data_IF_407887069161
#
_entry.id   IF_407887069161
#
_cell.length_a   1.000
_cell.length_b   1.000
_cell.length_c   1.000
_cell.angle_alpha   90.00
_cell.angle_beta   90.00
_cell.angle_gamma   90.00
#
_symmetry.space_group_name_H-M   'P 1'
#
loop_
_entity.id
_entity.type
_entity.pdbx_description
1 polymer ?
#
# COMPACT_ATOMS: atom_id res chain seq x y z
N UNK A 1 8.25 3.02 -4.56
CA UNK A 1 7.88 3.52 -6.61
C UNK A 1 6.29 3.06 -6.75
N UNK A 2 5.64 3.94 -6.51
CA UNK A 2 4.23 3.84 -6.90
C UNK A 2 3.91 3.31 -8.45
N UNK A 3 3.24 1.79 -8.45
CA UNK A 3 3.35 1.30 -9.59
C UNK A 3 1.78 0.47 -10.36
N UNK A 4 0.60 0.99 -9.58
CA UNK A 4 -0.21 0.81 -9.47
C UNK A 4 -1.09 1.57 -8.65
N UNK A 5 -2.14 2.81 -9.37
CA UNK A 5 -3.23 3.71 -7.95
C UNK A 5 -4.44 2.74 -8.26
N UNK A 6 -4.81 3.25 -7.36
CA UNK A 6 -6.21 3.49 -6.35
C UNK A 6 -7.10 4.36 -5.99
N UNK A 7 -7.76 3.99 -5.14
CA UNK A 7 -8.45 5.27 -4.31
C UNK A 7 -8.67 6.36 -4.89
N UNK A 8 -8.14 7.40 -4.34
CA UNK A 8 -8.44 9.20 -4.94
C UNK A 8 -7.53 9.32 -6.07
N UNK A 9 -6.45 8.63 -5.95
CA UNK A 9 -5.73 8.76 -7.29
C UNK A 9 -5.61 7.97 -9.24
N UNK A 10 -6.81 7.64 -9.14
CA UNK A 10 -7.49 7.09 -10.21
C UNK A 10 -8.89 6.63 -10.57
N UNK A 11 -9.16 6.78 -11.52
CA UNK A 11 -10.96 6.73 -11.78
C UNK A 11 -10.92 5.20 -12.33
N UNK A 12 -10.93 4.37 -11.30
CA UNK A 12 -11.20 2.65 -11.36
C UNK A 12 -12.09 2.39 -9.94
N UNK A 13 -11.88 0.68 -9.89
CA UNK A 13 -12.41 0.40 -9.19
C UNK A 13 -11.63 -0.71 -7.37
N UNK A 14 -10.06 0.28 -7.42
CA UNK A 14 -9.04 0.02 -6.54
C UNK A 14 -9.56 0.31 -5.15
N UNK A 15 -9.43 0.24 -3.88
CA UNK A 15 -9.87 1.02 -3.11
C UNK A 15 -8.71 1.48 -2.17
N UNK A 16 -7.39 0.86 -2.24
CA UNK A 16 -6.10 1.18 -1.69
C UNK A 16 -5.60 1.77 -3.28
N UNK A 17 -5.09 3.08 -2.09
CA UNK A 17 -4.62 4.00 -2.83
C UNK A 17 -3.11 3.75 -3.86
N UNK A 18 -2.24 3.24 -3.57
CA UNK A 18 -0.71 3.01 -3.79
C UNK A 18 -0.38 1.44 -3.62
N UNK A 19 0.01 0.90 -4.64
CA UNK A 19 0.43 -0.17 -4.91
C UNK A 19 1.90 -0.31 -4.91
N UNK A 20 3.04 0.14 -4.55
CA UNK A 20 4.42 0.09 -4.34
C UNK A 20 5.18 -1.30 -4.47
N UNK A 21 6.16 -1.33 -5.52
CA UNK A 21 7.70 -1.73 -5.05
C UNK A 21 8.76 -0.61 -4.48
N UNK A 22 9.81 -1.80 -4.00
CA UNK A 22 10.82 -1.46 -3.43
C UNK A 22 11.92 -2.86 -3.61
N UNK A 23 12.82 -2.00 -4.29
CA UNK A 23 13.78 -2.78 -4.75
C UNK A 23 15.18 -2.82 -3.99
N UNK A 24 14.88 -3.71 -2.76
CA UNK A 24 15.75 -3.80 -1.50
C UNK A 24 16.80 -4.00 -1.85
N UNK A 25 16.85 -5.13 -2.73
CA UNK A 25 18.04 -6.23 -3.39
C UNK A 25 18.99 -5.75 -4.35
N UNK A 26 19.37 -4.36 -4.40
CA UNK A 26 19.93 -3.36 -5.57
C UNK A 26 21.39 -2.97 -4.97
N UNK A 27 22.24 -2.67 -5.74
CA UNK A 27 23.54 -2.50 -4.90
C UNK A 27 23.77 -1.23 -4.37
N UNK A 28 22.76 0.16 -5.27
CA UNK A 28 22.74 1.75 -5.18
C UNK A 28 21.32 1.92 -5.55
N UNK A 29 21.18 3.08 -5.58
CA UNK A 29 20.08 3.67 -6.08
C UNK A 29 19.87 3.86 -7.21
N UNK A 30 20.80 3.65 -8.63
CA UNK A 30 20.54 3.43 -9.72
C UNK A 30 20.08 2.31 -10.06
N UNK A 31 20.76 1.15 -9.58
CA UNK A 31 20.13 0.27 -10.10
C UNK A 31 18.55 -0.20 -9.59
N UNK A 32 18.38 0.63 -8.32
CA UNK A 32 16.98 0.29 -7.90
C UNK A 32 16.08 1.02 -8.76
N UNK A 33 16.29 2.05 -9.50
CA UNK A 33 15.74 3.07 -10.22
C UNK A 33 15.72 2.27 -11.65
N UNK A 34 16.79 1.71 -11.81
CA UNK A 34 16.49 0.48 -13.28
C UNK A 34 15.51 -0.21 -12.76
N UNK A 35 15.62 -1.22 -11.76
CA UNK A 35 15.07 -2.23 -11.53
C UNK A 35 13.42 -2.10 -11.54
N UNK A 36 12.87 -0.67 -10.86
CA UNK A 36 11.36 -0.20 -10.82
C UNK A 36 11.23 0.32 -12.37
N UNK A 37 11.93 0.61 -13.05
CA UNK A 37 11.62 0.80 -14.55
C UNK A 37 11.39 0.03 -15.29
N UNK A 38 12.14 -0.81 -15.25
CA UNK A 38 11.96 -2.26 -15.76
C UNK A 38 10.72 -3.25 -15.37
N UNK A 39 10.69 -3.25 -13.74
CA UNK A 39 9.01 -3.98 -13.76
C UNK A 39 8.00 -3.02 -13.84
N UNK A 40 7.96 -2.07 -14.13
CA UNK A 40 6.99 -0.94 -14.86
C UNK A 40 6.40 -1.11 -16.10
N UNK A 41 7.57 -1.44 -16.79
CA UNK A 41 7.48 -1.77 -18.37
C UNK A 41 7.10 -3.08 -18.19
N UNK A 42 7.08 -3.86 -17.52
CA UNK A 42 6.71 -5.77 -17.77
C UNK A 42 5.20 -5.43 -17.25
N UNK A 43 5.17 -4.60 -16.22
CA UNK A 43 3.71 -4.09 -15.80
C UNK A 43 2.61 -3.93 -16.84
N UNK A 44 3.04 -3.37 -17.74
CA UNK A 44 2.23 -2.38 -19.06
C UNK A 44 1.98 -3.62 -19.78
N UNK A 45 3.05 -4.36 -20.27
CA UNK A 45 2.85 -5.54 -20.64
C UNK A 45 1.77 -6.78 -20.28
N UNK A 46 2.15 -7.21 -19.01
CA UNK A 46 1.05 -7.94 -18.15
C UNK A 46 -0.57 -7.37 -18.42
N UNK A 47 -0.44 -6.03 -17.93
CA UNK A 47 -2.27 -5.88 -18.30
C UNK A 47 -2.32 -5.51 -19.26
N UNK A 48 -1.84 -5.20 -20.57
CA UNK A 48 -2.55 -5.33 -21.57
C UNK A 48 -2.71 -6.66 -22.18
N UNK A 49 -1.67 -7.62 -21.84
CA UNK A 49 -2.18 -9.09 -22.38
C UNK A 49 -3.64 -9.32 -21.64
N UNK A 50 -3.77 -8.85 -20.58
CA UNK A 50 -5.06 -8.85 -19.92
C UNK A 50 -6.18 -8.11 -20.40
N UNK A 51 -6.41 -7.15 -21.42
CA UNK A 51 -6.74 -6.34 -21.65
C UNK A 51 -7.12 -5.38 -20.81
N UNK A 52 -6.50 -5.10 -20.19
CA UNK A 52 -6.95 -3.69 -18.47
C UNK A 52 -5.88 -2.42 -19.57
N UNK A 53 -6.65 -1.31 -18.98
CA UNK A 53 -5.99 -0.36 -19.52
C UNK A 53 -4.85 0.20 -18.90
N UNK A 54 -3.67 1.03 -19.46
CA UNK A 54 -2.61 1.19 -19.42
C UNK A 54 -2.26 2.93 -19.45
N UNK A 55 -3.13 3.06 -18.53
CA UNK A 55 -3.52 4.78 -18.53
C UNK A 55 -3.08 4.73 -17.38
N UNK A 56 -2.12 6.40 -17.01
CA UNK A 56 -1.16 6.04 -15.94
C UNK A 56 -2.35 7.13 -14.63
N UNK A 57 -2.45 7.10 -13.60
CA UNK A 57 -2.88 8.29 -12.71
C UNK A 57 -1.87 9.12 -12.37
N UNK A 58 -2.49 9.95 -11.17
CA UNK A 58 -1.82 11.25 -10.74
C UNK A 58 -0.26 10.88 -10.48
N UNK A 59 -0.14 10.19 -10.16
CA UNK A 59 1.55 9.63 -9.47
C UNK A 59 2.25 8.54 -10.73
N UNK A 60 2.09 8.66 -12.07
CA UNK A 60 2.21 7.59 -12.89
C UNK A 60 2.16 6.06 -12.77
N UNK A 61 1.14 5.55 -11.55
CA UNK A 61 1.18 4.42 -11.85
C UNK A 61 -0.09 4.22 -12.54
N UNK A 62 -0.34 2.87 -13.03
CA UNK A 62 -1.08 2.32 -13.81
C UNK A 62 -2.71 2.33 -13.43
N UNK A 63 -3.80 2.91 -13.84
CA UNK A 63 -5.16 2.49 -13.23
C UNK A 63 -6.29 1.71 -13.76
N UNK A 64 -5.86 0.65 -14.35
CA UNK A 64 -6.41 -0.60 -13.98
C UNK A 64 -7.92 -0.70 -13.32
N UNK A 65 -9.09 -0.94 -14.14
CA UNK A 65 -10.47 -1.96 -13.42
C UNK A 65 -9.50 -3.40 -13.52
N UNK A 66 -9.87 -4.03 -11.63
CA UNK A 66 -9.67 -5.10 -11.40
C UNK A 66 -10.56 -5.95 -10.48
N UNK A 67 -10.97 -6.94 -10.45
CA UNK A 67 -11.56 -7.98 -9.49
C UNK A 67 -11.24 -7.56 -7.62
N UNK A 68 -10.52 -7.36 -7.35
CA UNK A 68 -10.37 -7.01 -6.23
C UNK A 68 -8.85 -5.86 -5.87
N UNK A 69 -8.38 -5.44 -4.74
CA UNK A 69 -7.20 -5.10 -3.99
C UNK A 69 -6.19 -6.51 -4.63
N UNK A 70 -6.30 -7.45 -4.06
CA UNK A 70 -5.48 -8.72 -3.88
C UNK A 70 -4.91 -8.58 -5.24
N UNK A 71 -5.78 -8.44 -6.47
CA UNK A 71 -5.24 -8.50 -7.96
C UNK A 71 -4.36 -7.61 -8.39
N UNK A 72 -4.15 -6.65 -7.50
CA UNK A 72 -3.12 -5.86 -7.85
C UNK A 72 -1.70 -6.18 -7.45
N UNK A 73 -2.13 -6.78 -6.49
CA UNK A 73 -0.52 -7.46 -5.98
C UNK A 73 -0.28 -8.74 -6.84
N UNK A 74 -0.73 -9.60 -7.55
CA UNK A 74 -1.19 -10.69 -8.43
C UNK A 74 -0.26 -10.20 -9.58
N UNK A 75 -0.78 -8.99 -10.54
CA UNK A 75 -0.15 -8.55 -11.69
C UNK A 75 0.68 -8.23 -11.31
N UNK A 76 1.24 -7.67 -10.27
CA UNK A 76 2.70 -6.65 -9.92
C UNK A 76 3.69 -7.85 -9.48
N UNK A 77 3.64 -9.30 -8.81
CA UNK A 77 3.81 -10.16 -8.79
C UNK A 77 4.43 -10.65 -9.77
N UNK A 78 3.61 -11.12 -11.03
CA UNK A 78 3.48 -11.31 -12.51
C UNK A 78 4.67 -10.38 -13.12
N UNK A 79 4.46 -9.28 -12.82
CA UNK A 79 5.88 -8.04 -13.55
C UNK A 79 6.82 -8.24 -13.00
N UNK A 80 7.04 -8.56 -11.44
CA UNK A 80 8.18 -8.48 -11.10
C UNK A 80 9.20 -9.82 -11.44
N UNK A 81 7.94 -11.13 -11.36
CA UNK A 81 8.80 -12.20 -12.25
C UNK A 81 9.02 -11.98 -13.78
N UNK A 82 8.58 -11.61 -14.61
CA UNK A 82 8.81 -11.18 -15.86
C UNK A 82 10.08 -10.02 -16.03
N UNK A 83 9.91 -9.27 -15.18
CA UNK A 83 10.97 -8.71 -15.18
C UNK A 83 12.62 -9.48 -14.88
N UNK A 84 12.15 -10.94 -13.95
CA UNK A 84 13.90 -11.29 -13.95
C UNK A 84 14.26 -10.86 -12.51
N UNK A 85 13.11 -10.74 -11.85
CA UNK A 85 13.83 -10.46 -10.37
C UNK A 85 12.80 -10.91 -9.08
N UNK A 86 13.22 -11.42 -8.45
CA UNK A 86 12.91 -12.34 -7.32
C UNK A 86 11.83 -11.42 -6.34
N UNK A 87 10.62 -11.49 -6.14
CA UNK A 87 9.62 -10.97 -5.00
C UNK A 87 10.00 -11.83 -3.63
N UNK A 88 10.52 -10.91 -2.86
CA UNK A 88 10.66 -11.04 -1.56
C UNK A 88 12.28 -10.74 -1.15
N UNK A 89 13.35 -11.21 -1.98
CA UNK A 89 14.57 -11.48 -2.02
C UNK A 89 14.87 -10.09 -2.81
N UNK A 90 15.05 -9.48 -4.36
CA UNK A 90 15.12 -8.38 -4.69
C UNK A 90 13.89 -7.35 -4.32
N UNK A 91 12.89 -7.56 -4.44
CA UNK A 91 11.80 -6.44 -4.42
C UNK A 91 10.83 -7.27 -3.32
N UNK A 92 10.70 -5.99 -2.31
CA UNK A 92 9.60 -6.34 -1.46
C UNK A 92 8.41 -5.25 -2.01
N UNK A 93 7.24 -5.12 -1.13
CA UNK A 93 6.20 -4.13 -1.26
C UNK A 93 5.89 -3.40 -0.23
N UNK A 94 4.75 -2.53 -0.75
CA UNK A 94 4.70 -1.21 0.12
C UNK A 94 3.41 -1.01 -0.08
N UNK A 95 1.89 -0.59 0.86
CA UNK A 95 1.07 -0.19 0.63
C UNK A 95 0.67 1.26 1.18
N UNK A 96 0.29 2.51 0.59
CA UNK A 96 -0.80 3.04 1.06
C UNK A 96 -1.96 2.92 0.99
N UNK A 97 -2.57 2.45 1.98
CA UNK A 97 -4.05 2.26 2.05
C UNK A 97 -4.76 4.02 1.80
N UNK A 98 -4.44 4.56 2.54
CA UNK A 98 -5.49 5.83 2.63
C UNK A 98 -6.82 5.95 3.29
N UNK A 99 -6.80 5.27 4.82
CA UNK A 99 -8.23 4.19 5.23
C UNK A 99 -9.03 4.99 5.28
N UNK A 100 -8.54 6.26 5.52
CA UNK A 100 -10.09 7.73 6.00
C UNK A 100 -10.66 7.83 4.50
N UNK A 101 -10.31 7.42 3.25
CA UNK A 101 -10.89 7.33 2.20
C UNK A 101 -12.25 6.93 1.85
N UNK A 102 -12.30 5.45 2.54
CA UNK A 102 -13.35 4.32 2.84
C UNK A 102 -13.87 3.92 3.99
N UNK A 103 -13.33 5.13 4.84
CA UNK A 103 -14.08 4.48 6.31
C UNK A 103 -14.85 5.58 6.47
N UNK A 104 -16.47 4.58 6.66
CA UNK A 104 -17.65 5.06 6.78
C UNK A 104 -18.44 5.03 7.90
N UNK A 105 -19.15 5.34 8.86
CA UNK A 105 -19.67 4.99 10.01
C UNK A 105 -19.47 4.03 10.63
N UNK A 106 -17.51 4.06 11.29
CA UNK A 106 -17.46 3.07 11.77
C UNK A 106 -16.73 1.70 11.45
N UNK A 107 -16.78 2.00 9.82
CA UNK A 107 -16.29 0.70 8.94
C UNK A 107 -15.00 1.18 7.92
N UNK A 108 -14.33 0.02 7.33
CA UNK A 108 -14.09 0.26 6.68
C UNK A 108 -14.45 -0.78 5.09
N UNK A 109 -15.09 0.55 4.10
CA UNK A 109 -15.85 -0.21 2.83
C UNK A 109 -15.35 -0.10 1.55
N UNK A 110 -14.89 -1.70 1.46
CA UNK A 110 -13.82 -1.90 0.61
C UNK A 110 -14.92 -2.63 -0.54
N UNK A 111 -15.39 -1.03 -1.53
CA UNK A 111 -16.45 -1.12 -2.72
C UNK A 111 -15.52 -2.59 -3.56
N UNK A 112 -14.42 -1.99 -4.44
CA UNK A 112 -14.01 -3.32 -5.01
C UNK A 112 -13.87 -4.64 -4.21
N UNK A 113 -13.73 -5.16 -3.21
CA UNK A 113 -13.37 -5.98 -3.16
C UNK A 113 -15.14 -6.59 -2.45
N UNK A 114 -16.22 -5.60 -2.46
CA UNK A 114 -17.80 -6.02 -1.61
C UNK A 114 -17.61 -6.33 -0.43
N UNK A 115 -16.94 -5.26 0.60
CA UNK A 115 -16.71 -5.26 1.83
C UNK A 115 -16.93 -4.29 2.84
N UNK A 116 -17.38 -4.77 3.87
CA UNK A 116 -17.38 -3.71 5.00
C UNK A 116 -16.96 -4.46 6.47
N UNK A 117 -16.11 -3.73 6.44
CA UNK A 117 -15.31 -4.47 8.19
C UNK A 117 -15.30 -3.32 9.27
N UNK A 118 -15.30 -3.89 10.16
CA UNK A 118 -14.73 -3.22 11.28
C UNK A 118 -13.58 -3.09 11.35
N UNK A 119 -12.57 -2.14 12.25
CA UNK A 119 -11.03 -1.94 12.45
C UNK A 119 -10.33 -2.89 12.80
N UNK A 120 -10.61 -4.07 13.52
CA UNK A 120 -10.12 -5.35 13.76
C UNK A 120 -10.17 -6.36 12.86
N UNK A 121 -11.23 -6.18 11.98
CA UNK A 121 -11.33 -7.53 10.70
C UNK A 121 -10.36 -6.74 9.89
N UNK A 122 -10.62 -5.28 9.09
CA UNK A 122 -9.13 -4.82 8.21
C UNK A 122 -8.27 -4.65 9.04
N UNK A 123 -7.52 -5.07 10.21
CA UNK A 123 -6.33 -4.81 10.53
C UNK A 123 -6.25 -6.67 9.88
N UNK A 124 -7.34 -7.28 10.60
CA UNK A 124 -7.16 -8.79 10.10
C UNK A 124 -6.32 -9.26 8.38
N UNK A 125 -7.53 -8.43 7.47
CA UNK A 125 -7.52 -8.62 5.96
C UNK A 125 -5.97 -7.99 5.47
N UNK A 126 -5.60 -6.69 6.56
CA UNK A 126 -4.01 -6.72 5.88
C UNK A 126 -3.29 -7.27 6.71
N UNK A 127 -3.23 -7.77 7.54
CA UNK A 127 -2.28 -9.15 8.17
C UNK A 127 -2.11 -10.16 7.22
N UNK A 128 -3.44 -10.75 6.33
CA UNK A 128 -3.43 -11.66 5.98
C UNK A 128 -2.70 -11.86 4.86
N UNK A 129 -3.14 -10.62 3.97
CA UNK A 129 -2.09 -10.09 3.13
C UNK A 129 -0.28 -9.96 3.14
N UNK A 130 -0.27 -9.52 4.38
CA UNK A 130 1.28 -9.33 4.55
C UNK A 130 1.72 -10.33 5.02
N UNK A 131 1.15 -11.52 5.00
CA UNK A 131 1.01 -13.12 5.14
C UNK A 131 1.41 -14.27 4.15
N UNK A 132 1.13 -13.41 2.56
CA UNK A 132 0.77 -14.09 1.52
C UNK A 132 1.56 -13.69 0.40
N UNK A 133 1.48 -12.36 0.87
CA UNK A 133 2.63 -11.31 0.02
C UNK A 133 3.81 -10.52 0.92
N UNK A 134 5.10 -10.54 0.29
CA UNK A 134 6.13 -9.48 1.29
C UNK A 134 6.02 -8.34 1.15
N UNK A 135 4.97 -7.98 2.07
CA UNK A 135 4.47 -6.39 1.95
C UNK A 135 5.18 -6.15 3.73
N UNK A 136 6.28 -4.92 2.94
CA UNK A 136 6.96 -4.95 4.62
C UNK A 136 6.31 -3.68 5.09
N UNK A 137 5.84 -3.21 4.57
CA UNK A 137 5.06 -1.65 4.82
C UNK A 137 3.89 -1.10 4.37
N UNK A 138 3.27 -0.73 5.88
CA UNK A 138 1.44 0.05 5.49
C UNK A 138 1.89 1.43 6.07
N UNK A 139 1.27 2.32 5.02
CA UNK A 139 0.66 3.35 5.07
C UNK A 139 -0.37 3.46 5.50
N UNK A 140 -1.29 4.53 6.42
CA UNK A 140 -2.35 4.67 6.94
C UNK A 140 -3.43 3.86 6.69
N UNK A 141 -3.18 2.66 7.01
CA UNK A 141 -3.80 1.66 6.96
C UNK A 141 -5.37 1.34 8.02
N UNK A 142 -5.54 2.04 8.81
CA UNK A 142 -6.47 2.86 9.38
C UNK A 142 -6.88 4.20 9.47
N UNK A 143 -7.92 4.17 9.17
CA UNK A 143 -8.72 6.09 9.47
C UNK A 143 -7.84 6.89 10.63
N UNK A 144 -7.58 8.09 9.80
CA UNK A 144 -6.91 9.35 10.79
C UNK A 144 -6.88 9.24 12.76
N UNK A 145 -8.63 9.23 12.87
CA UNK A 145 -9.14 8.99 13.84
C UNK A 145 -9.37 7.69 14.76
N UNK A 146 -8.88 6.78 13.92
CA UNK A 146 -9.29 5.39 14.75
C UNK A 146 -8.08 4.97 14.97
N UNK A 147 -7.83 5.40 16.41
CA UNK A 147 -6.44 5.15 17.29
C UNK A 147 -6.59 4.16 18.19
N UNK A 148 -8.15 3.40 18.12
CA UNK A 148 -7.98 1.99 18.75
C UNK A 148 -7.45 1.06 18.04
N UNK A 149 -8.27 1.20 16.89
CA UNK A 149 -7.69 0.34 15.71
C UNK A 149 -6.26 0.34 15.61
N UNK A 150 -5.68 1.73 15.43
CA UNK A 150 -4.49 1.72 15.01
C UNK A 150 -3.23 1.22 16.19
N UNK A 151 -3.83 1.05 17.67
CA UNK A 151 -3.23 0.06 18.44
C UNK A 151 -3.33 -1.29 18.11
N UNK A 152 -4.50 -1.95 17.41
CA UNK A 152 -4.90 -3.36 17.56
C UNK A 152 -3.66 -3.60 16.48
N UNK A 153 -4.30 -2.92 15.20
CA UNK A 153 -2.89 -2.86 13.83
C UNK A 153 -1.45 -3.08 14.06
N UNK A 154 -0.68 -2.22 15.41
CA UNK A 154 0.14 -2.21 15.77
C UNK A 154 0.37 -3.33 16.71
N UNK A 155 -0.58 -4.00 17.04
CA UNK A 155 -0.01 -5.15 18.15
C UNK A 155 0.00 -6.04 17.31
N UNK A 156 -0.45 -6.51 15.92
CA UNK A 156 -0.73 -7.19 15.05
C UNK A 156 0.38 -7.76 14.21
N UNK A 157 0.77 -5.95 13.58
CA UNK A 157 1.83 -6.30 12.58
C UNK A 157 3.15 -5.52 13.17
N UNK A 158 3.19 -4.71 13.84
CA UNK A 158 4.24 -3.82 14.02
C UNK A 158 5.65 -4.04 14.46
N UNK A 159 6.02 -5.64 14.86
CA UNK A 159 6.92 -6.03 14.93
C UNK A 159 7.46 -6.41 13.80
N UNK A 160 6.96 -6.82 12.36
CA UNK A 160 7.10 -7.73 11.49
C UNK A 160 7.19 -6.36 10.01
N UNK A 161 6.30 -5.64 10.16
CA UNK A 161 5.44 -4.67 9.06
C UNK A 161 6.08 -2.90 9.70
N UNK A 162 6.89 -2.74 8.69
CA UNK A 162 6.51 -0.85 8.89
C UNK A 162 5.04 -0.37 8.60
N UNK A 163 4.79 0.21 10.01
CA UNK A 163 3.23 1.06 9.92
C UNK A 163 3.59 2.21 10.14
N UNK A 164 3.22 3.31 8.76
CA UNK A 164 3.73 4.35 8.29
C UNK A 164 2.45 5.63 8.70
N UNK A 165 2.01 6.33 9.76
CA UNK A 165 1.23 7.05 9.82
C UNK A 165 1.67 8.45 8.77
N UNK A 166 0.21 9.18 7.92
CA UNK A 166 0.61 9.89 7.07
C UNK A 166 -0.47 11.03 7.63
N UNK A 167 -1.70 10.71 7.48
CA UNK A 167 -2.73 12.03 7.64
C UNK A 167 -3.03 11.30 9.35
N UNK A 168 -2.69 10.22 10.07
CA UNK A 168 -2.39 9.96 11.42
C UNK A 168 -1.49 10.91 11.98
N UNK A 169 -0.42 11.44 11.43
CA UNK A 169 0.05 11.92 12.32
C UNK A 169 1.06 13.41 11.72
N UNK A 170 0.37 13.79 10.43
CA UNK A 170 0.34 15.26 9.60
C UNK A 170 1.54 15.61 9.66
N UNK A 171 2.71 14.98 9.47
CA UNK A 171 3.96 15.48 10.37
C UNK A 171 4.06 16.31 11.42
N UNK A 172 2.96 16.33 12.69
CA UNK A 172 3.32 16.98 13.63
C UNK A 172 3.92 16.53 14.71
N UNK A 173 5.01 17.25 15.54
CA UNK A 173 5.40 16.96 16.66
C UNK A 173 4.96 16.27 17.98
N UNK A 174 3.64 17.21 17.71
CA UNK A 174 2.59 16.73 19.34
C UNK A 174 2.16 15.55 18.93
N UNK A 175 1.57 15.66 17.69
CA UNK A 175 0.44 14.26 17.63
C UNK A 175 1.18 13.19 17.23
N UNK A 176 2.59 13.10 17.12
CA UNK A 176 3.93 12.05 16.74
C UNK A 176 4.30 11.41 18.59
N UNK A 177 4.60 12.93 19.04
CA UNK A 177 4.57 12.71 19.98
C UNK A 177 3.57 11.54 21.24
N UNK A 178 2.38 11.83 21.06
CA UNK A 178 1.23 10.96 21.93
C UNK A 178 0.90 9.89 20.96
N UNK A 179 1.53 9.37 19.97
CA UNK A 179 1.65 7.98 18.98
C UNK A 179 2.72 7.60 19.78
N UNK A 180 3.84 7.76 19.84
CA UNK A 180 4.72 6.93 20.43
C UNK A 180 4.36 7.23 22.05
N UNK A 181 3.58 7.73 22.81
CA UNK A 181 3.57 7.26 23.98
C UNK A 181 2.34 6.34 24.07
N UNK A 182 1.77 6.12 23.05
CA UNK A 182 0.35 5.10 23.19
C UNK A 182 0.62 3.78 22.72
N UNK A 183 1.99 3.79 21.85
CA UNK A 183 2.16 2.72 20.71
C UNK A 183 1.53 2.63 19.69
N UNK A 184 1.55 3.95 18.88
CA UNK A 184 0.86 4.15 17.80
C UNK A 184 1.76 3.76 16.62
N UNK A 185 1.56 3.00 15.58
CA UNK A 185 2.30 3.00 14.11
C UNK A 185 3.62 2.60 14.66
N UNK A 186 4.84 2.49 13.76
CA UNK A 186 6.69 2.89 13.82
C UNK A 186 7.41 3.47 12.99
N UNK A 187 6.26 3.98 11.98
CA UNK A 187 7.06 4.86 11.16
C UNK A 187 6.22 6.19 10.96
N UNK A 188 6.71 7.35 10.44
CA UNK A 188 6.20 8.82 10.06
C UNK A 188 6.13 9.09 8.57
N UNK A 189 5.43 9.55 7.92
CA UNK A 189 5.48 9.66 6.33
C UNK A 189 5.60 11.23 6.95
N UNK A 190 7.13 12.24 6.43
CA UNK A 190 7.04 13.52 6.40
C UNK A 190 6.91 13.98 5.08
N UNK A 191 6.08 15.10 5.20
CA UNK A 191 5.49 16.23 4.40
C UNK A 191 5.87 17.67 4.81
N UNK A 192 6.31 18.46 4.25
CA UNK A 192 6.72 19.46 4.88
C UNK A 192 5.72 20.33 4.79
N UNK A 193 4.74 20.16 4.10
CA UNK A 193 3.40 21.51 3.75
C UNK A 193 2.39 21.05 4.70
N UNK A 194 2.42 19.73 5.08
CA UNK A 194 1.82 19.61 6.50
C UNK A 194 1.41 20.28 7.36
#
# INVERSE_FOLDING_TARGET
MNIINGGAHADNNVDIQEFMIQPVGAPNFAEALRCGAEIFHALKSVLSAKGLNTAVGDEGGFAPNLSSNEEALKVISEAVEKAGYKLGEDVTLALDCAATEFYKDGKYVLAGDNKSLTSAEFADYLADLCSRYPIISIEDGLDEGDWDGWKVLTEKLGEKVQLVGDDLFVTNTKILKEGIEKDIANSILIKFNQ
#
